data_IF_708489776726
#
_entry.id   IF_708489776726
#
_cell.length_a   1.000
_cell.length_b   1.000
_cell.length_c   1.000
_cell.angle_alpha   90.00
_cell.angle_beta   90.00
_cell.angle_gamma   90.00
#
_symmetry.space_group_name_H-M   'P 1'
#
loop_
_entity.id
_entity.type
_entity.pdbx_description
1 polymer ?
#
# COMPACT_ATOMS: atom_id res chain seq x y z
N UNK A 1 -15.18 -4.52 -11.26
CA UNK A 1 -14.93 -3.41 -10.73
C UNK A 1 -15.48 -2.00 -11.70
N UNK A 2 -16.45 -1.19 -11.63
CA UNK A 2 -16.97 -0.24 -12.30
C UNK A 2 -16.05 0.65 -12.98
N UNK A 3 -14.87 0.32 -13.15
CA UNK A 3 -13.52 1.34 -13.27
C UNK A 3 -13.21 1.11 -14.69
N UNK A 4 -14.22 1.10 -15.93
CA UNK A 4 -13.77 0.68 -17.19
C UNK A 4 -13.28 2.03 -17.50
N UNK A 5 -12.13 1.72 -18.54
CA UNK A 5 -11.10 2.57 -19.27
C UNK A 5 -9.95 2.87 -18.46
N UNK A 6 -10.17 2.85 -16.79
CA UNK A 6 -8.85 4.03 -15.60
C UNK A 6 -8.18 2.53 -16.21
N UNK A 7 -6.63 3.00 -16.37
CA UNK A 7 -5.42 2.53 -15.89
C UNK A 7 -4.73 3.12 -14.62
N UNK A 8 -4.56 2.20 -13.89
CA UNK A 8 -4.03 1.94 -12.58
C UNK A 8 -2.52 1.35 -11.84
N UNK A 9 -1.66 2.30 -11.83
CA UNK A 9 -0.31 1.36 -11.36
C UNK A 9 -0.02 1.23 -9.56
N UNK A 10 0.25 0.10 -10.08
CA UNK A 10 0.45 -0.14 -8.47
C UNK A 10 1.60 0.31 -7.96
N UNK A 11 1.40 0.60 -6.44
CA UNK A 11 3.03 1.63 -5.86
C UNK A 11 3.07 0.89 -5.18
N UNK A 12 2.22 -0.15 -4.38
CA UNK A 12 2.45 -0.67 -2.90
C UNK A 12 1.71 -1.77 -2.25
N UNK A 13 1.85 -2.65 -1.67
CA UNK A 13 0.73 -3.49 -0.94
C UNK A 13 1.13 -3.71 0.77
N UNK A 14 0.03 -3.80 1.14
CA UNK A 14 0.28 -4.52 2.27
C UNK A 14 -0.73 -5.79 2.67
N UNK A 15 -0.19 -6.41 3.63
CA UNK A 15 -0.47 -7.88 4.27
C UNK A 15 -1.28 -7.61 5.44
N UNK A 16 -1.97 -8.82 5.52
CA UNK A 16 -2.68 -8.69 7.10
C UNK A 16 -2.07 -8.64 8.33
N UNK A 17 -1.09 -9.05 8.39
CA UNK A 17 0.50 -8.89 9.71
C UNK A 17 0.17 -7.32 9.56
N UNK A 18 0.17 -6.42 8.10
CA UNK A 18 0.37 -4.92 8.57
C UNK A 18 1.87 -5.29 8.15
N UNK A 19 2.51 -6.07 7.28
CA UNK A 19 3.62 -5.93 7.03
C UNK A 19 3.70 -5.43 5.18
N UNK A 20 4.43 -4.36 5.56
CA UNK A 20 4.28 -3.53 4.17
C UNK A 20 5.38 -4.14 2.98
N UNK A 21 4.97 -4.29 1.96
CA UNK A 21 5.50 -4.87 0.49
C UNK A 21 6.45 -3.81 0.27
N UNK A 22 7.72 -4.69 -0.63
CA UNK A 22 8.94 -3.74 -0.83
C UNK A 22 9.04 -4.52 -2.18
N UNK A 23 9.40 -3.13 -3.37
CA UNK A 23 9.29 -3.47 -4.70
C UNK A 23 10.73 -4.41 -5.22
N UNK A 24 11.70 -4.65 -4.50
CA UNK A 24 12.81 -5.05 -4.78
C UNK A 24 13.23 -6.55 -4.40
N UNK A 25 11.69 -6.66 -4.01
CA UNK A 25 11.66 -8.56 -3.31
C UNK A 25 10.39 -8.68 -4.31
N UNK A 26 11.32 -9.80 -5.21
CA UNK A 26 10.17 -10.34 -6.04
C UNK A 26 9.35 -11.83 -5.56
N UNK A 27 8.95 -11.66 -4.63
CA UNK A 27 8.41 -12.70 -4.04
C UNK A 27 6.82 -13.00 -3.39
N UNK A 28 6.04 -13.86 -3.59
CA UNK A 28 4.73 -13.76 -3.40
C UNK A 28 4.76 -14.27 -1.72
N UNK A 29 5.42 -14.83 -1.06
CA UNK A 29 5.68 -14.68 0.50
C UNK A 29 5.96 -13.52 1.47
N UNK A 30 6.63 -13.55 2.78
CA UNK A 30 6.67 -13.08 3.67
C UNK A 30 8.18 -13.39 3.65
N UNK A 31 9.09 -12.50 4.48
CA UNK A 31 10.34 -12.95 4.48
C UNK A 31 10.83 -11.99 5.50
N UNK A 32 12.00 -12.21 6.42
CA UNK A 32 12.65 -11.50 7.27
C UNK A 32 14.05 -10.88 6.85
N UNK A 33 13.78 -9.95 6.32
CA UNK A 33 15.04 -9.16 5.97
C UNK A 33 15.87 -7.77 6.74
N UNK A 34 17.30 -8.56 6.37
CA UNK A 34 17.63 -7.07 7.06
C UNK A 34 18.23 -5.94 6.51
N UNK A 35 17.53 -4.78 7.07
CA UNK A 35 16.85 -3.60 6.21
C UNK A 35 18.09 -2.50 6.94
N UNK A 36 18.71 -1.54 6.31
CA UNK A 36 19.39 -0.10 6.74
C UNK A 36 17.92 0.89 6.54
N UNK A 37 17.78 0.92 5.48
CA UNK A 37 16.51 2.02 5.40
C UNK A 37 15.10 1.25 4.21
N UNK A 38 13.84 2.25 3.97
CA UNK A 38 12.90 2.25 3.22
C UNK A 38 12.00 1.86 4.34
N UNK A 39 10.56 1.46 2.96
CA UNK A 39 9.13 0.79 3.86
C UNK A 39 9.30 -0.36 4.96
N UNK A 40 9.08 -0.14 6.21
CA UNK A 40 9.02 -0.70 7.33
C UNK A 40 10.19 -0.03 8.39
N UNK A 41 11.31 0.51 7.86
CA UNK A 41 11.80 1.66 8.91
C UNK A 41 11.78 3.06 9.38
N UNK A 42 11.30 3.37 10.13
CA UNK A 42 11.09 4.96 10.39
C UNK A 42 12.55 5.54 11.13
N UNK A 43 12.74 6.74 10.32
CA UNK A 43 14.28 7.25 10.70
C UNK A 43 15.44 6.38 11.13
N UNK A 44 16.12 5.91 9.54
CA UNK A 44 17.23 4.97 9.73
C UNK A 44 18.35 5.62 10.45
N UNK A 45 19.18 5.68 11.12
CA UNK A 45 20.19 5.52 11.85
C UNK A 45 21.18 5.02 11.20
N UNK A 46 22.60 6.12 10.87
CA UNK A 46 23.62 5.73 10.33
C UNK A 46 24.56 4.34 10.70
N UNK A 47 24.43 3.09 10.27
CA UNK A 47 25.17 2.06 10.79
C UNK A 47 24.14 1.27 11.53
N UNK A 48 23.14 1.45 11.47
CA UNK A 48 22.10 0.79 12.25
C UNK A 48 21.14 -0.31 11.33
N UNK A 49 21.04 -1.64 11.16
CA UNK A 49 20.58 -2.39 10.33
C UNK A 49 19.40 -3.43 11.53
N UNK A 50 18.10 -3.41 11.25
CA UNK A 50 17.08 -3.94 11.22
C UNK A 50 16.43 -5.08 10.74
N UNK A 51 16.31 -6.15 11.91
CA UNK A 51 15.78 -7.28 10.90
C UNK A 51 14.26 -7.27 11.20
N UNK A 52 13.42 -7.04 9.84
CA UNK A 52 12.02 -6.94 9.89
C UNK A 52 11.58 -7.98 9.14
N UNK A 53 10.34 -8.05 9.47
CA UNK A 53 9.39 -8.80 8.33
C UNK A 53 8.73 -7.69 7.25
N UNK A 54 9.32 -8.10 5.58
CA UNK A 54 8.53 -7.46 4.85
C UNK A 54 7.83 -8.50 3.55
N UNK A 55 6.67 -8.11 3.02
CA UNK A 55 6.11 -8.56 2.17
C UNK A 55 6.92 -8.42 0.50
N UNK A 56 6.90 -9.84 0.07
CA UNK A 56 7.44 -9.43 -1.62
C UNK A 56 6.25 -8.17 -2.22
N UNK A 57 6.74 -8.13 -3.83
CA UNK A 57 5.83 -7.23 -4.66
C UNK A 57 5.02 -7.99 -5.55
N UNK A 58 4.77 -9.12 -5.34
CA UNK A 58 3.89 -9.87 -6.04
C UNK A 58 2.42 -10.09 -5.28
N UNK A 59 1.26 -9.82 -5.98
CA UNK A 59 0.08 -10.11 -5.37
C UNK A 59 -0.33 -11.42 -5.17
N UNK A 60 -0.72 -11.26 -4.00
CA UNK A 60 -1.93 -13.16 -3.41
C UNK A 60 -2.51 -12.67 -2.49
N UNK A 61 -3.46 -13.97 -2.61
CA UNK A 61 -4.54 -13.57 -1.53
C UNK A 61 -4.50 -13.27 -0.74
N UNK A 62 -3.45 -13.17 0.17
CA UNK A 62 -2.96 -12.57 1.84
C UNK A 62 -2.95 -11.34 1.51
N UNK A 63 -3.09 -10.34 0.31
CA UNK A 63 -3.07 -9.44 0.34
C UNK A 63 -4.40 -8.11 1.16
N UNK A 64 -4.41 -7.64 1.83
CA UNK A 64 -5.03 -6.51 2.16
C UNK A 64 -5.74 -5.26 1.43
N UNK A 65 -4.52 -4.85 1.62
CA UNK A 65 -4.22 -3.52 0.71
C UNK A 65 -3.70 -3.41 -0.48
N UNK A 66 -4.19 -2.45 -1.33
CA UNK A 66 -3.29 -2.16 -2.94
C UNK A 66 -3.54 -0.76 -2.80
N UNK A 67 -2.17 0.04 -2.72
CA UNK A 67 -1.99 1.43 -3.27
C UNK A 67 -1.57 1.17 -4.68
N UNK A 68 -2.92 2.20 -5.24
CA UNK A 68 -2.48 2.62 -6.49
C UNK A 68 -2.43 3.72 -6.87
N UNK A 69 -1.91 4.18 -7.66
CA UNK A 69 -2.44 5.77 -8.81
C UNK A 69 -2.97 5.42 -10.18
N UNK A 70 -3.62 6.37 -10.70
CA UNK A 70 -4.26 6.66 -12.02
C UNK A 70 -2.83 6.93 -12.83
N UNK A 71 -3.18 6.29 -13.78
CA UNK A 71 -1.71 7.04 -15.27
C UNK A 71 -2.95 7.41 -16.09
N UNK A 72 -4.03 6.50 -16.41
CA UNK A 72 -4.79 7.35 -17.27
C UNK A 72 -6.28 7.07 -17.10
N UNK A 73 -7.26 8.57 -16.97
CA UNK A 73 -8.84 8.45 -16.81
C UNK A 73 -9.31 7.64 -17.81
N UNK A 74 -10.29 6.87 -17.56
CA UNK A 74 -11.40 6.17 -18.04
C UNK A 74 -12.68 7.32 -18.30
N UNK A 75 -14.07 7.18 -18.90
CA UNK A 75 -14.96 7.23 -19.27
C UNK A 75 -15.95 8.08 -18.24
N UNK A 76 -15.86 8.09 -16.86
CA UNK A 76 -16.33 8.25 -15.93
C UNK A 76 -15.64 9.02 -15.39
N UNK A 77 -16.29 10.19 -14.61
CA UNK A 77 -15.39 10.81 -13.19
C UNK A 77 -15.52 9.73 -12.30
N UNK A 78 -14.63 10.66 -11.33
CA UNK A 78 -14.59 9.11 -9.97
C UNK A 78 -15.50 9.56 -9.19
N UNK A 79 -15.74 10.68 -9.16
CA UNK A 79 -17.01 11.59 -8.23
C UNK A 79 -18.36 10.93 -8.31
N UNK A 80 -18.10 10.19 -9.40
CA UNK A 80 -19.66 9.51 -9.71
C UNK A 80 -19.81 7.85 -9.39
N UNK A 81 -18.36 7.37 -9.11
CA UNK A 81 -17.95 6.35 -9.14
C UNK A 81 -17.19 5.71 -7.24
N UNK A 82 -17.18 6.67 -6.66
CA UNK A 82 -16.92 7.19 -5.37
C UNK A 82 -17.83 8.18 -5.27
N UNK A 83 -18.76 8.26 -4.53
CA UNK A 83 -19.76 8.98 -4.31
C UNK A 83 -18.80 9.67 -2.70
N UNK A 84 -18.73 10.93 -2.44
CA UNK A 84 -17.45 11.61 -1.50
C UNK A 84 -18.68 10.75 -0.59
N UNK A 85 -18.27 10.63 1.21
CA UNK A 85 -19.08 10.45 1.88
C UNK A 85 -18.11 11.42 2.13
N UNK A 86 -19.40 12.00 2.84
CA UNK A 86 -19.48 13.32 3.62
C UNK A 86 -18.14 13.39 4.69
N UNK A 87 -17.51 14.52 5.15
CA UNK A 87 -16.55 14.46 6.39
C UNK A 87 -17.62 14.49 7.61
N UNK A 88 -17.07 13.26 8.56
CA UNK A 88 -17.93 13.05 9.65
C UNK A 88 -16.43 14.23 10.97
N UNK A 89 -17.11 15.40 10.94
CA UNK A 89 -17.36 16.87 11.33
C UNK A 89 -17.18 16.06 12.82
N UNK A 90 -16.56 16.12 14.08
CA UNK A 90 -16.82 15.74 15.58
C UNK A 90 -17.16 14.58 16.24
N UNK A 91 -16.52 14.07 17.02
CA UNK A 91 -16.59 14.01 18.81
C UNK A 91 -15.58 14.18 19.68
N UNK A 92 -15.39 15.56 19.67
CA UNK A 92 -14.33 16.40 21.46
C UNK A 92 -15.88 15.28 22.38
N UNK A 93 -14.96 14.75 23.25
CA UNK A 93 -15.54 14.62 24.30
C UNK A 93 -14.11 14.68 25.84
N UNK A 94 -14.15 15.87 26.04
CA UNK A 94 -14.55 15.64 27.53
C UNK A 94 -13.69 14.76 28.55
#
# INVERSE_FOLDING_TARGET
MGLDGYYFKITGLIDKTGAPSRKEVEFSRKVFMLLSSGPGIRNPKKGKRIRRLVRGNTISVDTEQINSIIEEYGSKSLDEIFPKKAPKEEAKKE
#
